data_IF_076269218835
#
_entry.id   IF_076269218835
#
_cell.length_a   1.000
_cell.length_b   1.000
_cell.length_c   1.000
_cell.angle_alpha   90.00
_cell.angle_beta   90.00
_cell.angle_gamma   90.00
#
_symmetry.space_group_name_H-M   'P 1'
#
loop_
_entity.id
_entity.type
_entity.pdbx_description
1 polymer ?
#
# COMPACT_ATOMS: atom_id res chain seq x y z
N UNK A 1 13.80 3.21 12.59
CA UNK A 1 13.70 1.89 12.84
C UNK A 1 12.30 1.64 11.61
N UNK A 2 12.66 1.11 10.52
CA UNK A 2 11.22 0.62 9.80
C UNK A 2 10.54 -0.78 10.31
N UNK A 3 9.79 -0.94 9.78
CA UNK A 3 8.31 -1.54 10.06
C UNK A 3 8.33 -2.30 8.87
N UNK A 4 7.93 -3.98 8.76
CA UNK A 4 7.72 -4.80 7.83
C UNK A 4 6.07 -5.37 8.10
N UNK A 5 4.68 -4.68 7.49
CA UNK A 5 3.62 -4.63 7.51
C UNK A 5 3.46 -6.12 6.74
N UNK A 6 3.22 -7.10 7.56
CA UNK A 6 2.53 -8.14 6.38
C UNK A 6 0.76 -8.02 6.69
N UNK A 7 0.45 -8.40 5.36
CA UNK A 7 -1.06 -8.01 5.43
C UNK A 7 -1.85 -9.43 4.98
N UNK A 8 -3.26 -8.87 5.04
CA UNK A 8 -4.17 -10.43 5.74
C UNK A 8 -4.39 -11.07 4.50
N UNK A 9 -4.46 -12.27 4.89
CA UNK A 9 -4.80 -13.39 3.71
C UNK A 9 -5.68 -14.55 4.48
N UNK A 10 -6.60 -14.61 3.76
CA UNK A 10 -7.59 -15.22 4.42
C UNK A 10 -8.25 -16.69 3.14
N UNK A 11 -7.98 -17.95 3.60
CA UNK A 11 -7.89 -19.05 2.48
C UNK A 11 -8.74 -19.83 3.19
N UNK A 12 -9.95 -20.17 2.27
CA UNK A 12 -11.15 -21.17 2.08
C UNK A 12 -11.46 -21.76 3.83
N UNK A 13 -11.89 -20.40 4.09
CA UNK A 13 -12.66 -20.33 4.96
C UNK A 13 -14.18 -21.02 5.30
N UNK A 14 -15.02 -21.50 5.57
CA UNK A 14 -16.58 -21.24 5.74
C UNK A 14 -17.16 -20.16 5.76
N UNK A 15 -17.72 -19.48 5.75
CA UNK A 15 -18.71 -18.31 6.58
C UNK A 15 -19.53 -18.48 7.23
N UNK A 16 -19.79 -18.12 8.40
CA UNK A 16 -20.78 -18.32 9.63
C UNK A 16 -21.90 -18.87 8.95
N UNK A 17 -22.33 -18.21 8.31
CA UNK A 17 -24.02 -19.27 7.37
C UNK A 17 -23.56 -20.60 7.13
N UNK A 18 -22.58 -20.76 6.78
CA UNK A 18 -22.52 -22.12 5.83
C UNK A 18 -21.86 -22.91 7.02
N UNK A 19 -20.97 -22.67 7.75
CA UNK A 19 -20.65 -23.10 9.28
C UNK A 19 -22.10 -23.59 9.72
N UNK A 20 -22.78 -23.03 10.19
CA UNK A 20 -24.15 -23.41 10.90
C UNK A 20 -24.77 -24.11 10.65
N UNK A 21 -25.38 -23.84 8.98
CA UNK A 21 -25.86 -24.67 8.45
C UNK A 21 -25.35 -25.77 8.05
N UNK A 22 -24.06 -26.62 8.66
CA UNK A 22 -23.22 -27.73 8.13
C UNK A 22 -22.86 -28.21 6.68
N UNK A 23 -23.01 -26.55 5.71
CA UNK A 23 -22.79 -26.67 4.10
C UNK A 23 -20.91 -26.39 4.16
N UNK A 24 -20.47 -27.29 3.40
CA UNK A 24 -19.07 -27.40 3.13
C UNK A 24 -18.38 -26.41 1.55
N UNK A 25 -19.41 -25.14 1.75
CA UNK A 25 -19.02 -24.58 1.12
C UNK A 25 -18.11 -23.15 1.35
N UNK A 26 -16.61 -23.59 0.61
CA UNK A 26 -15.56 -22.17 0.98
C UNK A 26 -15.46 -21.21 0.06
N UNK A 27 -15.36 -20.27 0.79
CA UNK A 27 -15.11 -18.55 -0.49
C UNK A 27 -13.91 -18.96 -0.54
N UNK A 28 -13.65 -18.01 -1.90
CA UNK A 28 -12.26 -18.18 -2.79
C UNK A 28 -11.06 -17.53 -1.89
N UNK A 29 -10.06 -17.79 -1.67
CA UNK A 29 -9.15 -17.29 -0.76
C UNK A 29 -8.91 -15.37 -1.23
N UNK A 30 -9.04 -14.92 -0.31
CA UNK A 30 -8.93 -13.50 -0.53
C UNK A 30 -7.39 -12.96 0.08
N UNK A 31 -6.44 -12.26 -0.37
CA UNK A 31 -5.41 -11.90 -0.47
C UNK A 31 -5.29 -10.22 0.13
N UNK A 32 -5.27 -9.46 0.92
CA UNK A 32 -5.21 -8.06 1.23
C UNK A 32 -4.44 -7.37 0.27
N UNK A 33 -4.84 -6.40 -0.57
CA UNK A 33 -3.51 -5.66 -1.20
C UNK A 33 -3.15 -3.82 -0.57
N UNK A 34 -1.78 -3.57 -0.63
CA UNK A 34 -1.08 -2.37 -0.94
C UNK A 34 -2.27 -1.29 -0.65
N UNK A 35 -2.79 -0.79 -1.24
CA UNK A 35 -4.11 -0.04 -1.86
C UNK A 35 -4.65 0.13 -0.29
N UNK A 36 -5.76 -1.47 0.21
CA UNK A 36 -6.40 -1.68 1.26
C UNK A 36 -5.47 -1.48 2.19
N UNK A 37 -4.87 -1.60 2.55
CA UNK A 37 -3.64 -1.70 3.49
C UNK A 37 -3.66 0.22 3.59
N UNK A 38 -3.43 0.53 2.99
CA UNK A 38 -2.94 1.93 2.96
C UNK A 38 -4.13 2.53 3.85
N UNK A 39 -5.10 2.51 2.77
CA UNK A 39 -6.36 2.88 3.22
C UNK A 39 -6.98 2.93 4.93
N UNK A 40 -6.72 1.44 5.69
CA UNK A 40 -6.95 1.23 6.62
C UNK A 40 -6.16 2.17 7.85
N UNK A 41 -4.78 2.24 7.29
CA UNK A 41 -3.93 3.02 8.11
C UNK A 41 -4.42 4.33 7.89
N UNK A 42 -4.76 5.19 7.15
CA UNK A 42 -5.42 6.65 6.85
C UNK A 42 -6.35 6.41 7.46
N UNK A 43 -7.49 5.93 8.01
CA UNK A 43 -8.60 5.73 8.26
C UNK A 43 -8.22 5.71 10.22
N UNK A 44 -7.12 4.47 10.66
CA UNK A 44 -6.93 4.87 11.85
C UNK A 44 -6.13 6.56 12.46
N UNK A 45 -4.87 6.88 10.97
CA UNK A 45 -4.83 7.89 11.63
C UNK A 45 -5.58 8.82 11.82
N UNK A 46 -6.74 9.14 10.91
CA UNK A 46 -7.64 10.28 11.11
C UNK A 46 -8.81 9.68 12.26
N UNK A 47 -9.25 8.84 12.88
CA UNK A 47 -9.46 8.02 13.68
C UNK A 47 -9.11 8.54 15.61
N UNK A 48 -7.73 8.76 15.30
CA UNK A 48 -6.71 8.70 16.67
C UNK A 48 -6.55 10.70 16.55
N UNK A 49 -6.52 11.19 15.37
CA UNK A 49 -7.03 12.64 15.23
C UNK A 49 -8.00 12.97 15.80
N UNK A 50 -9.65 12.61 15.26
CA UNK A 50 -10.79 13.20 15.76
C UNK A 50 -10.65 12.72 17.52
N UNK A 51 -9.60 11.66 18.36
CA UNK A 51 -9.30 11.63 19.67
C UNK A 51 -8.86 12.40 20.30
N UNK A 52 -8.51 13.16 19.38
CA UNK A 52 -7.03 14.14 19.94
C UNK A 52 -5.53 12.97 20.24
N UNK A 53 -5.40 12.07 19.51
CA UNK A 53 -4.12 11.34 19.99
C UNK A 53 -2.90 12.04 18.60
N UNK A 54 -2.15 11.97 19.27
CA UNK A 54 -0.95 12.07 17.77
C UNK A 54 -0.49 11.14 17.34
N UNK A 55 -0.53 11.06 16.14
CA UNK A 55 -0.53 9.46 14.90
C UNK A 55 0.84 9.49 15.34
N UNK A 56 1.34 8.39 15.13
CA UNK A 56 2.86 8.04 14.80
C UNK A 56 3.18 8.36 13.03
N UNK A 57 2.42 7.91 12.53
CA UNK A 57 2.19 7.71 11.35
C UNK A 57 1.30 8.85 10.41
N UNK A 58 1.75 9.96 9.36
CA UNK A 58 1.28 10.46 8.82
C UNK A 58 1.20 10.66 7.52
N UNK A 59 -0.19 11.04 6.66
CA UNK A 59 -0.34 11.07 5.28
C UNK A 59 0.36 10.78 4.18
N UNK A 60 1.90 11.61 4.83
CA UNK A 60 2.98 12.01 4.15
C UNK A 60 4.01 10.74 4.31
N UNK A 61 3.66 10.08 5.34
CA UNK A 61 5.05 9.02 5.99
C UNK A 61 5.42 8.19 4.52
N UNK A 62 6.50 8.10 4.39
CA UNK A 62 7.19 7.58 3.50
C UNK A 62 6.79 5.97 3.46
N UNK A 63 6.53 5.41 2.62
CA UNK A 63 6.06 3.68 2.60
C UNK A 63 6.74 3.23 1.47
N UNK A 64 6.71 1.93 1.18
CA UNK A 64 7.19 1.03 0.58
C UNK A 64 6.35 -0.08 -0.07
N UNK A 65 5.28 -0.30 -1.19
CA UNK A 65 4.24 -1.31 -1.32
C UNK A 65 5.26 -2.18 -2.23
N UNK A 66 5.53 -3.32 -1.98
CA UNK A 66 6.31 -4.40 -2.26
C UNK A 66 5.26 -5.83 -3.37
N UNK A 67 5.30 -6.16 -3.93
CA UNK A 67 4.56 -7.35 -4.66
C UNK A 67 5.06 -8.31 -5.02
N UNK A 68 4.97 -9.87 -5.10
CA UNK A 68 5.39 -10.97 -5.75
C UNK A 68 7.30 -10.88 -5.32
N UNK A 69 7.83 -10.84 -4.06
CA UNK A 69 9.04 -10.32 -3.68
C UNK A 69 9.74 -11.94 -4.12
N UNK A 70 10.78 -11.90 -4.69
CA UNK A 70 11.20 -13.08 -5.47
C UNK A 70 11.19 -13.80 -6.30
N UNK A 71 9.36 -13.11 -7.72
CA UNK A 71 9.48 -13.60 -8.24
C UNK A 71 10.07 -12.94 -9.62
N UNK A 72 9.70 -13.13 -10.82
CA UNK A 72 10.18 -12.70 -12.33
C UNK A 72 9.54 -11.15 -12.25
N UNK A 73 8.18 -11.40 -11.92
CA UNK A 73 7.47 -10.16 -12.13
C UNK A 73 7.53 -9.34 -10.59
N UNK A 74 8.28 -8.97 -9.90
CA UNK A 74 8.32 -8.59 -8.83
C UNK A 74 7.94 -7.07 -9.22
N UNK A 75 7.32 -6.26 -8.46
CA UNK A 75 6.92 -4.61 -8.33
C UNK A 75 7.73 -4.22 -6.58
N UNK A 76 7.84 -3.52 -6.88
CA UNK A 76 8.59 -2.32 -6.16
C UNK A 76 7.99 -1.00 -6.18
N UNK A 77 7.17 -0.24 -5.27
CA UNK A 77 7.09 1.31 -5.29
C UNK A 77 7.43 2.05 -4.09
N UNK A 78 7.85 2.95 -4.13
CA UNK A 78 7.90 3.70 -2.93
C UNK A 78 7.10 5.55 -3.23
N UNK A 79 6.94 5.82 -1.74
CA UNK A 79 6.07 6.93 -1.97
C UNK A 79 5.16 7.25 -0.88
N UNK A 80 4.89 8.21 -0.50
CA UNK A 80 3.79 8.66 0.62
C UNK A 80 2.44 7.50 1.15
N UNK A 81 2.29 7.38 2.06
CA UNK A 81 1.20 6.31 2.80
C UNK A 81 -0.09 6.65 1.54
N UNK A 82 -0.27 8.30 1.17
CA UNK A 82 -1.30 8.75 0.12
C UNK A 82 -1.06 8.32 -0.64
N UNK A 83 -0.13 7.77 -1.55
CA UNK A 83 0.23 7.31 -2.63
C UNK A 83 -0.04 6.22 -2.82
N UNK A 84 0.35 5.11 -1.61
CA UNK A 84 0.45 3.68 -1.70
C UNK A 84 -1.45 3.61 -1.82
N UNK A 85 -2.55 4.32 -1.44
CA UNK A 85 -3.77 4.52 -1.63
C UNK A 85 -3.93 3.92 -2.92
N UNK A 86 -3.58 4.42 -4.35
CA UNK A 86 -3.89 4.20 -5.48
C UNK A 86 -2.77 3.40 -6.81
N UNK A 87 -1.26 2.85 -5.68
CA UNK A 87 -0.73 1.93 -6.19
C UNK A 87 -1.30 0.66 -6.92
N UNK A 88 -0.70 0.22 -8.54
CA UNK A 88 -1.31 -0.46 -8.86
C UNK A 88 0.16 -1.67 -8.87
N UNK A 89 0.25 -2.48 -7.95
CA UNK A 89 1.63 -3.51 -7.79
C UNK A 89 1.01 -4.76 -8.65
N UNK A 90 -0.02 -5.26 -8.99
CA UNK A 90 -0.68 -6.15 -9.83
C UNK A 90 -0.98 -6.83 -8.91
N UNK A 91 -0.45 -9.02 -8.97
CA UNK A 91 -1.25 -9.79 -8.33
C UNK A 91 -0.47 -9.71 -7.24
N UNK A 92 -1.20 -10.95 -6.09
CA UNK A 92 -0.90 -11.36 -4.66
C UNK A 92 0.33 -11.87 -4.75
N UNK A 93 1.29 -12.04 -3.47
CA UNK A 93 0.87 -11.69 -2.20
C UNK A 93 1.38 -9.78 -2.15
N UNK A 94 0.86 -8.99 -1.58
CA UNK A 94 1.36 -7.96 -1.01
C UNK A 94 2.47 -7.84 0.39
N UNK A 95 2.91 -7.17 -0.15
CA UNK A 95 3.30 -6.14 1.98
C UNK A 95 3.95 -4.79 1.64
N UNK A 96 3.58 -4.29 2.53
CA UNK A 96 3.68 -3.18 2.98
C UNK A 96 5.04 -2.42 3.92
N UNK A 97 5.90 -1.97 3.59
CA UNK A 97 7.33 -1.20 4.65
C UNK A 97 6.66 0.35 5.19
N UNK A 98 6.62 0.34 6.56
CA UNK A 98 6.52 1.64 6.91
C UNK A 98 7.79 2.34 7.19
N UNK A 99 8.18 3.38 6.55
CA UNK A 99 10.11 3.93 6.68
C UNK A 99 10.05 4.41 8.29
N UNK A 100 10.78 4.74 8.77
CA UNK A 100 11.30 5.83 9.94
C UNK A 100 11.49 6.78 9.79
N UNK A 101 11.31 7.76 10.58
CA UNK A 101 11.08 9.11 10.29
C UNK A 101 12.99 10.03 9.94
N UNK A 102 13.86 8.80 10.38
CA UNK A 102 15.13 9.37 10.24
C UNK A 102 15.90 8.26 8.60
N UNK A 103 15.94 8.28 7.67
CA UNK A 103 16.20 7.78 6.51
C UNK A 103 17.71 7.97 6.46
N UNK A 104 18.68 6.66 6.33
CA UNK A 104 20.08 7.09 5.74
C UNK A 104 20.23 7.78 3.68
N UNK A 105 20.60 8.38 3.37
CA UNK A 105 20.99 8.76 2.15
C UNK A 105 20.70 8.10 1.15
N UNK A 106 21.94 6.94 1.37
CA UNK A 106 21.65 5.10 0.57
C UNK A 106 20.39 4.91 0.79
N UNK A 107 19.34 5.16 1.38
CA UNK A 107 17.82 4.22 1.83
C UNK A 107 17.39 5.25 0.90
N UNK A 108 17.41 6.38 0.49
CA UNK A 108 16.54 7.45 -0.51
C UNK A 108 17.05 7.09 -2.00
N UNK A 109 18.15 7.69 -2.24
CA UNK A 109 19.13 6.96 -3.55
C UNK A 109 18.19 5.50 -3.64
N UNK A 110 17.90 4.44 -3.13
CA UNK A 110 17.21 3.05 -3.18
C UNK A 110 16.08 3.32 -3.29
N UNK A 111 15.52 4.53 -3.00
CA UNK A 111 13.82 4.35 -2.72
C UNK A 111 13.54 4.97 -3.83
N UNK A 112 14.60 6.20 -4.81
CA UNK A 112 14.45 7.02 -5.84
C UNK A 112 14.72 6.07 -6.85
N UNK A 113 15.15 4.42 -6.76
CA UNK A 113 14.36 3.89 -8.16
C UNK A 113 13.49 3.45 -8.65
N UNK A 114 12.42 3.38 -7.03
CA UNK A 114 11.36 2.77 -7.80
C UNK A 114 10.17 3.96 -6.81
N UNK A 115 9.97 5.13 -7.92
CA UNK A 115 8.90 6.19 -7.43
C UNK A 115 7.64 5.53 -7.85
N UNK A 116 6.66 6.08 -6.87
CA UNK A 116 5.28 5.61 -7.27
C UNK A 116 4.89 6.31 -8.47
N UNK A 117 4.36 6.29 -9.45
CA UNK A 117 3.96 6.71 -10.95
C UNK A 117 3.08 7.99 -10.63
N UNK A 118 3.29 9.14 -10.71
CA UNK A 118 2.12 9.75 -10.24
C UNK A 118 1.02 9.87 -11.38
N UNK A 119 -0.22 10.20 -10.54
CA UNK A 119 -1.38 9.99 -11.84
C UNK A 119 -1.74 11.40 -11.92
N UNK A 120 -1.19 11.39 -13.29
CA UNK A 120 -0.66 12.54 -13.74
C UNK A 120 -1.95 13.79 -13.99
N UNK A 121 -1.98 14.58 -13.24
CA UNK A 121 -2.53 15.90 -13.40
C UNK A 121 -2.76 17.17 -14.47
N UNK A 122 -3.26 16.23 -16.10
CA UNK A 122 -3.51 17.21 -17.31
C UNK A 122 -2.52 17.70 -18.06
N UNK A 123 -2.68 18.22 -19.37
CA UNK A 123 -1.74 17.78 -20.48
C UNK A 123 -1.04 18.84 -20.01
N UNK A 124 0.00 19.80 -19.66
CA UNK A 124 0.94 20.73 -19.82
C UNK A 124 0.53 21.17 -21.47
N UNK A 125 -0.06 22.73 -21.60
CA UNK A 125 -0.38 22.77 -22.56
C UNK A 125 1.03 23.33 -23.43
N UNK A 126 1.33 22.96 -24.14
CA UNK A 126 2.46 22.84 -25.16
C UNK A 126 1.93 24.06 -26.44
N UNK A 127 2.05 25.38 -25.57
CA UNK A 127 2.50 26.77 -26.41
C UNK A 127 3.71 26.99 -26.49
N UNK A 128 4.62 26.53 -27.19
CA UNK A 128 5.97 26.88 -27.66
C UNK A 128 5.42 27.46 -29.35
N UNK A 129 5.85 28.86 -29.23
CA UNK A 129 5.52 29.11 -30.63
C UNK A 129 7.23 29.14 -31.11
N UNK A 130 7.33 28.77 -32.51
CA UNK A 130 7.98 28.97 -33.73
C UNK A 130 8.31 28.03 -34.86
N UNK A 131 8.37 28.54 -36.12
CA UNK A 131 9.00 29.85 -36.48
C UNK A 131 7.90 30.71 -37.28
#
# INVERSE_FOLDING_TARGET
>A
MHTLCLLDIKVKEQSLENLIKGRKIYEPPRYMTVNQAAQQLLEVIRNQRARGEEPAVTEETLCVGLARVGAEDQQIAAGTLQQMCSVALGGPLHSLVITGGSLHPLEVEMLSLFPVPEASSGPQSAEGPCP
#
